data_IF_396863184612
#
_entry.id   IF_396863184612
#
_cell.length_a   1.000
_cell.length_b   1.000
_cell.length_c   1.000
_cell.angle_alpha   90.00
_cell.angle_beta   90.00
_cell.angle_gamma   90.00
#
_symmetry.space_group_name_H-M   'P 1'
#
loop_
_entity.id
_entity.type
_entity.pdbx_description
1 polymer ?
#
# COMPACT_ATOMS: atom_id res chain seq x y z
N UNK A 1 18.07 -2.45 -12.05
CA UNK A 1 19.25 -2.17 -11.70
C UNK A 1 19.33 -1.92 -10.41
N UNK A 2 19.04 -0.01 -10.32
CA UNK A 2 19.36 0.25 -9.04
C UNK A 2 18.44 -0.17 -7.86
N UNK A 3 17.39 -0.98 -8.22
CA UNK A 3 16.32 -1.47 -7.32
C UNK A 3 16.91 -3.09 -6.71
N UNK A 4 17.84 -3.68 -7.36
CA UNK A 4 18.72 -4.81 -6.94
C UNK A 4 20.03 -3.90 -5.83
N UNK A 5 20.49 -3.08 -5.89
CA UNK A 5 21.48 -2.31 -5.29
C UNK A 5 21.14 -2.21 -4.25
N UNK A 6 19.78 -0.82 -4.49
CA UNK A 6 18.81 -0.90 -3.16
C UNK A 6 18.34 -2.01 -1.88
N UNK A 7 18.10 -3.35 -2.70
CA UNK A 7 17.85 -4.69 -2.10
C UNK A 7 18.87 -4.71 -0.79
N UNK A 8 19.99 -4.75 -1.95
CA UNK A 8 21.46 -5.45 -1.02
C UNK A 8 21.91 -4.30 0.20
N UNK A 9 21.67 -3.57 -0.16
CA UNK A 9 21.98 -2.48 0.85
C UNK A 9 21.19 -2.43 2.21
N UNK A 10 19.84 -2.43 1.47
CA UNK A 10 18.52 -2.11 2.81
C UNK A 10 18.65 -4.05 3.66
N UNK A 11 19.00 -4.80 2.63
CA UNK A 11 19.35 -6.46 3.42
C UNK A 11 20.43 -6.18 4.10
N UNK A 12 21.69 -5.74 3.74
CA UNK A 12 22.67 -5.93 4.85
C UNK A 12 22.82 -4.92 5.86
N UNK A 13 22.50 -3.52 5.60
CA UNK A 13 21.83 -2.72 6.53
C UNK A 13 21.12 -3.41 7.30
N UNK A 14 19.94 -3.39 7.23
CA UNK A 14 19.11 -3.79 8.53
C UNK A 14 19.40 -5.09 9.47
N UNK A 15 20.44 -6.09 8.81
CA UNK A 15 20.86 -7.49 9.22
C UNK A 15 22.36 -6.84 10.42
N UNK A 16 23.07 -5.82 9.64
CA UNK A 16 24.48 -5.04 10.45
C UNK A 16 23.93 -4.39 11.74
N UNK A 17 22.37 -3.87 11.47
CA UNK A 17 21.97 -2.63 12.47
C UNK A 17 21.49 -3.82 13.13
N UNK A 18 20.65 -4.77 13.43
CA UNK A 18 19.69 -5.20 14.04
C UNK A 18 20.19 -6.55 14.66
N UNK A 19 21.45 -7.25 14.45
CA UNK A 19 21.63 -8.35 14.66
C UNK A 19 22.76 -7.91 16.24
N UNK A 20 23.67 -6.90 16.00
CA UNK A 20 24.27 -6.28 17.10
C UNK A 20 23.66 -6.21 17.98
N UNK A 21 22.51 -5.58 18.04
CA UNK A 21 21.16 -5.01 18.97
C UNK A 21 20.72 -6.49 20.01
N UNK A 22 20.53 -8.21 19.37
CA UNK A 22 20.14 -9.20 19.65
C UNK A 22 21.35 -9.64 20.52
N UNK A 23 22.87 -9.16 20.67
CA UNK A 23 23.60 -9.68 21.13
C UNK A 23 23.75 -8.37 22.33
N UNK A 24 23.51 -7.10 22.26
CA UNK A 24 23.46 -5.96 23.10
C UNK A 24 22.48 -6.63 24.08
N UNK A 25 21.20 -7.18 23.92
CA UNK A 25 20.31 -7.65 24.83
C UNK A 25 20.72 -8.33 25.98
N UNK A 26 20.97 -9.29 25.18
CA UNK A 26 22.25 -10.46 26.15
C UNK A 26 23.01 -10.29 27.11
N UNK A 27 23.88 -9.04 26.44
CA UNK A 27 24.77 -8.32 27.46
C UNK A 27 23.74 -7.18 28.43
N UNK A 28 22.80 -7.34 28.27
CA UNK A 28 22.09 -6.66 29.76
C UNK A 28 21.82 -5.22 28.92
N UNK A 29 21.54 -4.51 28.16
CA UNK A 29 21.86 -3.43 27.84
C UNK A 29 20.24 -3.04 27.33
N UNK A 30 19.76 -1.94 28.40
CA UNK A 30 18.58 -1.54 28.75
C UNK A 30 17.93 -0.88 27.75
N UNK A 31 17.03 -0.88 27.11
CA UNK A 31 15.64 -0.20 26.36
C UNK A 31 15.37 1.64 26.65
N UNK A 32 15.85 2.15 25.60
CA UNK A 32 15.44 3.43 25.97
C UNK A 32 16.53 4.71 26.99
N UNK A 33 17.50 4.39 26.53
CA UNK A 33 18.76 4.94 27.28
C UNK A 33 20.12 5.49 26.44
N UNK A 34 20.04 7.03 26.40
CA UNK A 34 20.46 7.69 25.44
C UNK A 34 21.80 7.83 25.51
N UNK A 35 22.34 7.14 26.58
CA UNK A 35 23.68 7.67 26.67
C UNK A 35 24.06 5.95 27.80
N UNK A 36 25.50 5.64 27.75
CA UNK A 36 25.99 4.33 28.87
C UNK A 36 27.34 4.59 28.75
N UNK A 37 27.85 4.20 30.34
CA UNK A 37 29.41 4.37 30.59
C UNK A 37 30.18 3.28 29.90
N UNK A 38 30.92 3.85 30.21
CA UNK A 38 32.52 3.25 29.22
C UNK A 38 32.74 2.08 29.79
N UNK A 39 33.44 1.08 29.18
CA UNK A 39 33.63 -0.20 29.59
C UNK A 39 32.79 -1.20 30.01
N UNK A 40 31.78 -1.46 29.78
CA UNK A 40 30.47 -2.18 29.79
C UNK A 40 30.33 -3.16 28.49
N UNK A 41 31.41 -3.03 27.26
CA UNK A 41 31.83 -3.95 26.15
C UNK A 41 30.43 -3.15 25.47
N UNK A 42 29.42 -2.28 25.24
CA UNK A 42 28.36 -1.94 24.57
C UNK A 42 29.43 -1.20 23.22
N UNK A 43 30.19 -0.37 23.61
CA UNK A 43 30.68 0.42 22.58
C UNK A 43 30.96 -0.42 21.10
N UNK A 44 31.31 -1.29 20.53
CA UNK A 44 31.47 -2.03 19.68
C UNK A 44 30.48 -2.22 18.98
N UNK A 45 29.32 -2.98 20.27
CA UNK A 45 28.27 -3.10 19.24
C UNK A 45 27.29 -2.46 18.72
N UNK A 46 27.36 -1.12 19.73
CA UNK A 46 26.31 0.32 18.93
C UNK A 46 27.12 0.61 17.99
N UNK A 47 28.45 1.08 18.25
CA UNK A 47 29.48 1.56 16.68
C UNK A 47 29.17 0.69 15.47
N UNK A 48 28.68 -0.59 15.34
CA UNK A 48 28.68 -1.63 14.48
C UNK A 48 27.19 -0.97 13.99
N UNK A 49 26.13 -1.24 14.84
CA UNK A 49 25.06 -0.84 14.79
C UNK A 49 24.41 0.07 14.13
N UNK A 50 25.15 1.19 14.63
CA UNK A 50 25.34 2.76 13.69
C UNK A 50 25.85 2.76 12.36
N UNK A 51 27.04 2.18 12.07
CA UNK A 51 27.46 1.81 10.54
C UNK A 51 26.45 1.04 9.93
N UNK A 52 25.85 -0.36 10.07
CA UNK A 52 24.59 -0.27 9.73
C UNK A 52 23.38 0.42 9.53
N UNK A 53 22.79 1.14 10.09
CA UNK A 53 22.01 2.20 10.13
C UNK A 53 22.09 2.98 8.65
N UNK A 54 23.62 3.62 8.80
CA UNK A 54 23.97 4.87 7.96
C UNK A 54 23.98 3.72 6.68
N UNK A 55 24.57 2.21 6.14
CA UNK A 55 24.19 1.22 5.31
C UNK A 55 22.60 1.38 4.74
N UNK A 56 22.28 0.92 5.90
CA UNK A 56 20.50 1.05 5.64
C UNK A 56 19.70 2.27 4.75
N UNK A 57 20.60 3.52 5.47
CA UNK A 57 19.41 4.85 4.74
C UNK A 57 19.94 5.25 3.72
N UNK A 58 21.24 4.78 2.78
CA UNK A 58 21.86 4.80 1.77
C UNK A 58 20.98 3.58 0.89
N UNK A 59 20.32 2.80 1.32
CA UNK A 59 19.86 1.63 0.32
C UNK A 59 18.08 2.54 0.55
N UNK A 60 17.60 2.69 1.51
CA UNK A 60 16.50 3.52 1.40
C UNK A 60 16.72 4.98 0.14
N UNK A 61 18.02 5.58 0.46
CA UNK A 61 17.81 7.12 -0.73
C UNK A 61 18.11 6.72 -1.83
N UNK A 62 18.96 5.47 -2.26
CA UNK A 62 18.58 4.67 -3.79
C UNK A 62 17.70 4.20 -3.92
N UNK A 63 16.66 3.53 -3.03
CA UNK A 63 14.88 2.95 -3.64
C UNK A 63 14.54 4.30 -3.99
N UNK A 64 14.24 5.46 -2.97
CA UNK A 64 13.50 6.36 -3.24
C UNK A 64 14.38 7.33 -4.78
N UNK A 65 15.00 7.67 -5.11
CA UNK A 65 15.68 7.97 -5.84
C UNK A 65 15.40 6.82 -7.21
N UNK A 66 15.83 5.60 -7.47
CA UNK A 66 15.09 4.64 -8.42
C UNK A 66 13.85 4.93 -8.91
N UNK A 67 12.53 5.02 -7.47
CA UNK A 67 11.41 5.35 -7.63
C UNK A 67 10.85 6.73 -8.46
N UNK A 68 11.88 7.72 -7.85
CA UNK A 68 11.57 8.79 -8.73
C UNK A 68 12.30 8.87 -10.17
N UNK A 69 13.30 8.31 -10.39
CA UNK A 69 14.17 8.01 -11.52
C UNK A 69 12.83 7.56 -12.80
N UNK A 70 12.32 6.28 -12.20
CA UNK A 70 11.64 5.63 -13.04
C UNK A 70 10.46 6.31 -13.13
N UNK A 71 9.59 7.44 -12.12
CA UNK A 71 8.53 8.03 -12.54
C UNK A 71 8.76 9.09 -13.60
N UNK A 72 10.00 9.64 -13.87
CA UNK A 72 9.86 10.55 -15.15
C UNK A 72 11.03 9.92 -16.52
N UNK A 73 11.41 8.91 -16.18
CA UNK A 73 12.66 8.36 -17.39
C UNK A 73 12.16 7.00 -17.49
N UNK A 74 11.07 5.99 -16.76
CA UNK A 74 10.88 4.57 -16.95
C UNK A 74 10.58 4.35 -18.09
N UNK A 75 10.60 3.49 -18.73
CA UNK A 75 9.82 2.75 -19.77
C UNK A 75 8.58 2.54 -19.62
N UNK A 76 7.78 3.08 -20.33
CA UNK A 76 5.86 2.67 -20.36
C UNK A 76 5.88 1.08 -20.48
N UNK A 77 4.97 0.80 -18.82
CA UNK A 77 4.67 -0.69 -19.02
C UNK A 77 4.35 -1.36 -19.74
N UNK A 78 3.96 -2.56 -20.26
CA UNK A 78 2.92 -3.04 -20.73
C UNK A 78 2.05 -3.91 -19.91
N UNK A 79 0.85 -4.85 -20.37
CA UNK A 79 -0.07 -4.76 -19.65
C UNK A 79 0.28 -5.56 -18.86
N UNK A 80 1.35 -6.90 -18.97
CA UNK A 80 1.64 -7.90 -18.34
C UNK A 80 3.01 -8.31 -18.64
N UNK A 81 3.89 -7.38 -17.95
CA UNK A 81 5.52 -7.50 -18.33
C UNK A 81 6.14 -8.73 -17.18
N UNK A 82 5.34 -9.61 -16.51
CA UNK A 82 6.11 -10.44 -15.56
C UNK A 82 5.14 -11.75 -15.90
N UNK A 83 4.06 -12.08 -16.66
CA UNK A 83 3.69 -13.18 -17.30
C UNK A 83 3.06 -14.10 -15.84
N UNK A 84 2.41 -12.88 -15.13
CA UNK A 84 1.72 -13.56 -13.89
C UNK A 84 0.50 -14.21 -14.21
N UNK A 85 -0.29 -14.48 -12.91
CA UNK A 85 -1.45 -15.86 -12.85
C UNK A 85 -2.52 -15.33 -12.73
N UNK A 86 -2.65 -13.85 -11.94
CA UNK A 86 -3.87 -13.23 -11.48
C UNK A 86 -4.45 -12.30 -12.41
N UNK A 87 -5.83 -11.15 -12.31
CA UNK A 87 -6.47 -10.82 -13.00
C UNK A 87 -5.80 -9.10 -13.12
N UNK A 88 -4.93 -8.78 -12.10
CA UNK A 88 -4.65 -8.02 -12.02
C UNK A 88 -3.46 -7.54 -13.41
N UNK A 89 -3.32 -8.22 -14.33
CA UNK A 89 -2.62 -8.48 -15.63
C UNK A 89 -3.25 -8.40 -16.63
N UNK A 90 -4.56 -8.67 -16.25
CA UNK A 90 -5.48 -8.21 -17.69
C UNK A 90 -6.14 -7.28 -18.14
N UNK A 91 -5.49 -6.26 -17.41
CA UNK A 91 -5.71 -4.65 -17.39
C UNK A 91 -4.75 -3.83 -17.95
N UNK A 92 -5.00 -3.19 -19.14
CA UNK A 92 -3.60 -2.50 -19.15
C UNK A 92 -2.84 -1.58 -18.32
N UNK A 93 -1.59 -1.00 -18.29
CA UNK A 93 -0.99 -0.23 -17.52
C UNK A 93 -0.92 1.04 -18.11
N UNK A 94 -1.12 2.08 -16.78
CA UNK A 94 -2.11 2.06 -15.69
C UNK A 94 -3.60 1.70 -16.24
N UNK A 95 -3.94 0.72 -15.11
CA UNK A 95 -5.53 0.38 -15.45
C UNK A 95 -6.54 1.69 -15.46
N UNK A 96 -7.80 1.62 -16.53
CA UNK A 96 -8.54 2.27 -16.39
C UNK A 96 -9.69 2.57 -15.04
N UNK A 97 -10.74 3.66 -14.96
CA UNK A 97 -10.85 3.68 -13.60
C UNK A 97 -12.23 2.77 -13.18
N UNK A 98 -12.56 1.78 -14.43
CA UNK A 98 -13.89 0.85 -14.33
C UNK A 98 -12.79 -0.45 -14.06
N UNK A 99 -11.52 -0.49 -14.28
CA UNK A 99 -10.88 -1.72 -14.35
C UNK A 99 -11.30 -2.56 -15.70
N UNK A 100 -12.12 -3.37 -15.78
CA UNK A 100 -12.82 -4.43 -16.67
C UNK A 100 -13.65 -3.58 -17.49
N UNK A 101 -13.65 -3.70 -18.47
CA UNK A 101 -14.86 -3.32 -19.23
C UNK A 101 -16.07 -4.43 -19.47
N UNK A 102 -16.10 -5.58 -19.46
CA UNK A 102 -16.34 -6.90 -19.22
C UNK A 102 -15.62 -7.61 -18.06
N UNK A 103 -17.01 -8.55 -17.41
CA UNK A 103 -16.64 -8.77 -16.32
C UNK A 103 -16.12 -10.14 -16.29
N UNK A 104 -14.34 -10.43 -15.92
CA UNK A 104 -13.65 -11.54 -16.25
C UNK A 104 -14.64 -13.20 -15.21
N UNK A 105 -15.11 -14.14 -16.22
CA UNK A 105 -15.55 -15.74 -15.54
C UNK A 105 -14.46 -16.46 -14.78
N UNK A 106 -14.13 -16.28 -13.28
CA UNK A 106 -12.96 -17.10 -13.40
C UNK A 106 -13.02 -18.33 -12.80
N UNK A 107 -12.62 -19.87 -13.52
CA UNK A 107 -12.38 -20.89 -13.30
C UNK A 107 -11.56 -21.52 -12.99
N UNK A 108 -10.35 -20.77 -12.42
CA UNK A 108 -8.98 -21.18 -11.43
C UNK A 108 -8.36 -20.07 -10.75
N UNK A 109 -7.82 -20.28 -9.69
CA UNK A 109 -7.12 -19.75 -9.04
C UNK A 109 -6.00 -19.12 -9.51
N UNK A 110 -5.96 -19.58 -11.13
CA UNK A 110 -4.39 -18.63 -11.73
C UNK A 110 -5.55 -18.56 -13.50
N UNK A 111 -6.23 -17.55 -13.31
CA UNK A 111 -6.78 -17.06 -14.50
C UNK A 111 -6.21 -16.81 -15.82
N UNK A 112 -4.94 -16.07 -15.58
CA UNK A 112 -4.84 -15.48 -16.50
C UNK A 112 -3.45 -16.78 -17.33
N UNK A 113 -3.15 -17.63 -16.68
CA UNK A 113 -1.91 -18.53 -16.82
C UNK A 113 -2.88 -19.75 -17.74
N UNK A 114 -4.46 -20.13 -17.44
CA UNK A 114 -5.32 -21.18 -18.11
C UNK A 114 -5.95 -20.54 -19.13
N UNK A 115 -5.79 -19.47 -19.47
CA UNK A 115 -6.07 -18.95 -20.59
C UNK A 115 -5.24 -18.53 -21.60
N UNK A 116 -4.05 -18.74 -20.93
CA UNK A 116 -3.02 -19.03 -22.54
C UNK A 116 -2.91 -20.48 -22.76
N UNK A 117 -3.62 -21.56 -22.39
CA UNK A 117 -3.54 -22.45 -23.13
C UNK A 117 -4.30 -22.06 -24.40
N UNK A 118 -3.61 -23.41 -25.05
CA UNK A 118 -4.23 -23.55 -26.65
C UNK A 118 -5.20 -24.16 -26.65
N UNK A 119 -6.48 -23.79 -25.48
CA UNK A 119 -7.64 -24.48 -26.02
C UNK A 119 -8.35 -23.40 -25.91
N UNK A 120 -8.22 -22.58 -25.08
CA UNK A 120 -8.59 -21.04 -24.45
C UNK A 120 -8.25 -20.21 -25.23
N UNK A 121 -7.04 -19.72 -26.17
CA UNK A 121 -6.92 -18.89 -27.45
C UNK A 121 -6.45 -17.53 -26.97
N UNK A 122 -6.08 -17.38 -25.62
CA UNK A 122 -5.73 -15.96 -25.14
C UNK A 122 -6.64 -15.06 -24.38
N UNK A 123 -8.31 -15.76 -24.38
CA UNK A 123 -8.99 -14.74 -24.29
C UNK A 123 -10.09 -15.19 -22.91
N UNK A 124 -9.80 -14.23 -21.83
CA UNK A 124 -10.61 -14.81 -20.67
C UNK A 124 -12.30 -14.64 -21.03
N UNK A 125 -13.30 -15.48 -20.64
CA UNK A 125 -14.47 -15.82 -20.64
C UNK A 125 -15.05 -14.36 -20.00
N UNK A 126 -15.91 -14.08 -20.60
CA UNK A 126 -16.93 -12.62 -20.27
C UNK A 126 -17.95 -12.47 -20.18
N UNK A 127 -18.91 -11.73 -19.52
CA UNK A 127 -19.94 -11.34 -19.31
C UNK A 127 -19.90 -10.52 -20.41
N UNK A 128 -20.99 -10.83 -21.90
CA UNK A 128 -21.45 -10.05 -22.90
C UNK A 128 -21.93 -8.55 -22.24
N UNK A 129 -22.85 -8.25 -21.46
CA UNK A 129 -23.05 -6.62 -20.86
C UNK A 129 -21.90 -5.84 -20.46
N UNK A 130 -21.71 -4.98 -21.20
CA UNK A 130 -20.81 -4.23 -20.91
C UNK A 130 -20.84 -3.38 -19.55
N UNK A 131 -19.52 -3.03 -18.94
CA UNK A 131 -20.10 -1.84 -17.34
C UNK A 131 -19.12 -0.64 -17.88
N UNK A 132 -20.39 0.29 -18.97
CA UNK A 132 -19.76 1.09 -19.90
C UNK A 132 -19.51 2.54 -18.86
N UNK A 133 -20.24 2.12 -17.78
CA UNK A 133 -20.00 3.77 -16.67
C UNK A 133 -18.90 3.52 -15.29
N UNK A 134 -18.51 2.61 -15.45
CA UNK A 134 -17.07 2.20 -14.43
C UNK A 134 -17.03 2.35 -13.00
N UNK A 135 -18.64 2.96 -12.73
CA UNK A 135 -19.18 2.93 -11.39
C UNK A 135 -20.31 1.45 -11.34
N UNK A 136 -20.30 0.81 -12.05
CA UNK A 136 -21.33 -0.90 -12.21
C UNK A 136 -20.28 -1.55 -11.75
N UNK A 137 -20.79 -2.41 -10.51
CA UNK A 137 -20.51 -4.13 -10.32
C UNK A 137 -21.84 -4.79 -10.38
N UNK A 138 -20.94 -6.26 -10.43
CA UNK A 138 -22.34 -7.23 -10.62
C UNK A 138 -22.83 -7.97 -9.43
N UNK A 139 -23.56 -7.53 -8.63
CA UNK A 139 -23.67 -8.50 -7.96
C UNK A 139 -23.98 -9.76 -7.36
N UNK A 140 -23.29 -10.88 -7.18
CA UNK A 140 -23.63 -12.37 -7.11
C UNK A 140 -24.84 -12.87 -6.28
N UNK A 141 -25.66 -13.83 -6.55
CA UNK A 141 -26.41 -14.80 -4.93
C UNK A 141 -25.60 -15.06 -4.32
N UNK A 142 -26.10 -15.09 -3.27
CA UNK A 142 -25.25 -14.97 -1.65
C UNK A 142 -24.95 -16.94 -2.32
N UNK A 143 -25.67 -18.05 -2.43
CA UNK A 143 -25.52 -19.11 -2.25
C UNK A 143 -24.78 -19.80 -4.21
N UNK A 144 -25.54 -19.48 -4.93
CA UNK A 144 -24.57 -19.80 -6.22
C UNK A 144 -24.11 -19.45 -7.28
N UNK A 145 -23.87 -17.84 -6.22
CA UNK A 145 -22.67 -17.16 -7.43
C UNK A 145 -23.23 -16.74 -8.57
N UNK A 146 -24.60 -16.85 -8.69
CA UNK A 146 -25.02 -16.61 -10.11
C UNK A 146 -25.19 -14.74 -10.32
N UNK A 147 -25.08 -14.14 -11.57
CA UNK A 147 -25.56 -12.69 -11.75
C UNK A 147 -27.18 -12.39 -11.41
N UNK A 148 -27.41 -11.84 -10.41
CA UNK A 148 -28.81 -11.40 -9.85
C UNK A 148 -28.88 -10.05 -10.38
N UNK A 149 -27.44 -8.70 -10.15
CA UNK A 149 -27.86 -6.98 -10.52
C UNK A 149 -26.96 -6.55 -10.47
N UNK A 150 -27.01 -5.50 -11.42
CA UNK A 150 -25.59 -4.15 -11.49
C UNK A 150 -25.77 -3.48 -10.54
N UNK A 151 -25.07 -3.50 -9.55
CA UNK A 151 -25.07 -1.75 -8.56
C UNK A 151 -24.45 -0.91 -9.34
N UNK A 152 -24.71 0.36 -9.15
CA UNK A 152 -23.80 1.27 -9.03
C UNK A 152 -23.26 2.14 -7.52
N UNK A 153 -22.28 2.04 -8.16
CA UNK A 153 -20.75 2.81 -6.99
C UNK A 153 -20.98 3.69 -6.50
N UNK A 154 -21.03 4.58 -5.40
CA UNK A 154 -21.71 5.88 -5.24
C UNK A 154 -20.55 6.75 -5.56
N UNK A 155 -20.96 8.00 -6.12
CA UNK A 155 -20.35 9.13 -6.83
C UNK A 155 -19.10 9.72 -5.87
N UNK A 156 -18.10 10.45 -6.33
CA UNK A 156 -16.82 10.65 -5.34
C UNK A 156 -17.68 12.40 -4.27
N UNK A 157 -17.23 11.71 -3.07
CA UNK A 157 -18.22 13.03 -1.97
C UNK A 157 -16.86 13.60 -1.50
N UNK A 158 -16.80 15.06 -1.14
CA UNK A 158 -16.09 15.86 -0.33
C UNK A 158 -16.13 15.53 0.96
N UNK A 159 -17.31 15.21 1.35
CA UNK A 159 -17.58 15.01 3.17
C UNK A 159 -16.52 14.22 3.57
N UNK A 160 -16.14 13.04 3.56
CA UNK A 160 -15.00 12.61 3.95
C UNK A 160 -13.77 13.38 4.09
N UNK A 161 -13.23 13.77 3.17
CA UNK A 161 -12.21 15.15 3.21
C UNK A 161 -12.72 16.63 4.33
N UNK A 162 -13.82 16.63 4.45
CA UNK A 162 -14.11 17.54 5.47
C UNK A 162 -13.82 17.08 6.90
N UNK A 163 -14.84 15.55 6.95
CA UNK A 163 -14.69 15.06 8.05
C UNK A 163 -13.72 14.88 9.44
N UNK A 164 -12.59 14.45 7.79
CA UNK A 164 -11.08 14.27 8.07
C UNK A 164 -10.39 15.55 8.78
N UNK A 165 -10.49 16.70 8.24
CA UNK A 165 -10.46 17.78 8.49
C UNK A 165 -10.65 18.00 9.78
N UNK A 166 -12.19 18.26 9.87
CA UNK A 166 -12.46 18.55 11.26
C UNK A 166 -12.51 17.95 12.55
N UNK A 167 -12.24 16.61 11.91
CA UNK A 167 -11.59 15.67 13.07
C UNK A 167 -10.43 16.11 13.59
N UNK A 168 -9.54 16.43 12.57
CA UNK A 168 -8.39 16.80 13.11
C UNK A 168 -7.91 18.15 13.84
N UNK A 169 -8.90 19.09 13.55
CA UNK A 169 -9.11 20.49 14.22
C UNK A 169 -9.62 19.87 15.50
N UNK A 170 -10.30 18.86 15.81
CA UNK A 170 -10.79 18.89 16.98
C UNK A 170 -9.70 17.97 17.82
N UNK A 171 -9.21 17.00 17.42
CA UNK A 171 -7.68 16.57 17.52
C UNK A 171 -6.53 17.18 18.59
N UNK A 172 -6.31 18.16 17.46
CA UNK A 172 -5.23 19.32 17.72
C UNK A 172 -6.08 20.23 18.53
N UNK A 173 -6.85 20.70 19.09
CA UNK A 173 -6.98 21.75 19.76
C UNK A 173 -7.90 21.20 21.35
N UNK A 174 -7.86 20.24 20.93
CA UNK A 174 -8.12 19.12 22.20
C UNK A 174 -6.20 19.06 22.67
N UNK A 175 -5.26 18.51 21.57
CA UNK A 175 -4.01 18.78 22.06
C UNK A 175 -3.42 20.08 22.57
N UNK A 176 -4.03 21.16 21.98
CA UNK A 176 -3.61 22.26 22.79
C UNK A 176 -4.11 23.02 23.65
N UNK A 177 -5.12 22.26 24.46
CA UNK A 177 -5.70 22.63 25.40
C UNK A 177 -6.98 23.49 25.04
N UNK A 178 -7.47 23.67 23.52
CA UNK A 178 -8.04 25.23 23.05
C UNK A 178 -9.55 23.99 23.04
N UNK A 179 -10.65 23.85 24.04
CA UNK A 179 -11.36 22.87 24.29
C UNK A 179 -12.55 23.63 23.67
N UNK A 180 -12.95 25.07 23.41
CA UNK A 180 -14.16 25.55 22.39
C UNK A 180 -13.84 25.12 21.20
N UNK A 181 -12.77 25.08 20.73
CA UNK A 181 -11.99 24.81 19.27
C UNK A 181 -12.82 23.29 18.99
N UNK A 182 -12.18 22.67 20.26
CA UNK A 182 -12.02 21.01 20.03
C UNK A 182 -13.84 20.55 19.78
N UNK A 183 -14.71 21.17 20.33
CA UNK A 183 -16.35 21.29 20.89
C UNK A 183 -16.86 21.52 19.45
N UNK A 184 -16.19 22.52 18.98
CA UNK A 184 -16.73 23.04 17.38
C UNK A 184 -16.02 22.23 16.16
N UNK A 185 -15.10 21.51 16.41
CA UNK A 185 -14.90 20.52 15.26
C UNK A 185 -15.68 19.20 15.83
N UNK A 186 -15.59 18.56 16.45
CA UNK A 186 -16.49 17.78 16.62
C UNK A 186 -17.96 17.70 16.51
N UNK A 187 -18.55 18.72 16.79
CA UNK A 187 -20.04 19.44 16.42
C UNK A 187 -19.90 19.46 14.44
N UNK A 188 -18.98 19.68 13.86
CA UNK A 188 -18.68 20.40 12.44
C UNK A 188 -18.73 18.70 11.80
N UNK A 189 -17.69 17.96 12.58
CA UNK A 189 -18.00 16.58 12.19
C UNK A 189 -19.55 15.64 12.06
N UNK A 190 -20.20 16.19 12.95
CA UNK A 190 -21.30 15.47 13.40
C UNK A 190 -22.31 16.17 12.64
N UNK A 191 -22.19 17.33 11.82
CA UNK A 191 -23.01 17.64 10.82
C UNK A 191 -22.55 17.25 9.65
N UNK A 192 -21.35 17.47 9.53
CA UNK A 192 -21.22 16.48 7.89
C UNK A 192 -20.83 15.15 7.99
N UNK A 193 -20.84 14.69 9.05
CA UNK A 193 -21.66 12.82 8.52
C UNK A 193 -23.51 12.99 8.48
N UNK A 194 -23.76 13.98 9.67
CA UNK A 194 -25.37 13.97 9.54
C UNK A 194 -25.67 14.03 7.83
N UNK A 195 -25.29 15.21 7.21
CA UNK A 195 -25.55 15.51 6.16
C UNK A 195 -25.38 14.15 4.89
N UNK A 196 -24.20 13.32 5.03
CA UNK A 196 -23.22 12.76 4.08
C UNK A 196 -24.40 10.85 4.53
N UNK A 197 -25.09 10.94 5.26
CA UNK A 197 -25.88 9.85 5.63
C UNK A 197 -27.26 10.03 5.57
#
# INVERSE_FOLDING_TARGET
TLGHGAFWLIFLGFNITFFPQHILGLLGMPRRVYTYAEGLGWDTYNAISTAGYVVLGLGIIVMVFDFLWSMQRGEEAGDDPWEADSLEWATPSPPEPYNFAYLPIVHSRTPMWLDRTPERGGQLDRIEDPMDDGREVVTTSVLDAAPDAVLRVPEPSYVPLFAALALTVAVVAMLVEVYPVSVAGIVGLGALLAVWL
#
